data_IF_645327989378
#
_entry.id   IF_645327989378
#
_cell.length_a   1.000
_cell.length_b   1.000
_cell.length_c   1.000
_cell.angle_alpha   90.00
_cell.angle_beta   90.00
_cell.angle_gamma   90.00
#
_symmetry.space_group_name_H-M   'P 1'
#
loop_
_entity.id
_entity.type
_entity.pdbx_description
1 polymer ?
#
# COMPACT_ATOMS: atom_id res chain seq x y z
N UNK A 1 27.17 58.04 -0.23
CA UNK A 1 26.96 56.87 -1.77
C UNK A 1 27.92 55.40 -1.65
N UNK A 2 28.65 55.28 -0.50
CA UNK A 2 29.45 53.96 -0.19
C UNK A 2 28.51 52.97 -0.07
N UNK A 3 27.64 52.99 0.81
CA UNK A 3 26.89 52.46 1.11
C UNK A 3 25.58 51.82 0.25
N UNK A 4 25.49 52.47 -0.42
CA UNK A 4 24.44 51.93 -1.63
C UNK A 4 24.85 50.96 -2.73
N UNK A 5 26.39 50.72 -2.88
CA UNK A 5 27.01 49.60 -3.81
C UNK A 5 27.46 48.63 -2.82
N UNK A 6 27.85 48.92 -1.37
CA UNK A 6 27.89 47.53 -0.30
C UNK A 6 26.64 46.95 -0.49
N UNK A 7 25.53 47.19 -0.36
CA UNK A 7 24.01 46.63 -0.68
C UNK A 7 23.79 45.85 -1.92
N UNK A 8 24.15 46.99 -3.00
CA UNK A 8 24.17 45.84 -4.57
C UNK A 8 25.25 44.60 -4.54
N UNK A 9 26.35 44.63 -3.96
CA UNK A 9 27.23 43.57 -4.01
C UNK A 9 26.89 42.67 -3.44
N UNK A 10 26.44 43.03 -2.18
CA UNK A 10 25.40 41.71 -1.24
C UNK A 10 24.23 41.26 -2.00
N UNK A 11 23.32 41.74 -2.55
CA UNK A 11 22.49 41.31 -3.70
C UNK A 11 23.00 40.34 -4.73
N UNK A 12 24.10 40.63 -5.51
CA UNK A 12 24.72 40.05 -6.51
C UNK A 12 25.28 38.54 -6.18
N UNK A 13 25.61 38.52 -4.57
CA UNK A 13 26.31 37.14 -4.56
C UNK A 13 25.20 35.88 -3.97
N UNK A 14 23.91 36.46 -3.73
CA UNK A 14 22.67 35.62 -3.93
C UNK A 14 21.88 35.27 -4.66
N UNK A 15 22.87 35.79 -5.78
CA UNK A 15 21.93 35.28 -7.24
C UNK A 15 22.79 34.05 -7.92
N UNK A 16 23.42 33.34 -7.23
CA UNK A 16 24.62 32.33 -7.46
C UNK A 16 24.65 30.94 -6.86
N UNK A 17 23.10 30.67 -6.82
CA UNK A 17 22.80 29.28 -5.99
C UNK A 17 22.64 28.63 -7.44
N UNK A 18 24.17 27.94 -7.53
CA UNK A 18 23.83 26.73 -8.55
C UNK A 18 23.26 25.89 -7.90
N UNK A 19 22.25 25.33 -8.79
CA UNK A 19 21.53 23.93 -8.99
C UNK A 19 22.09 22.68 -9.07
N UNK A 20 22.91 22.53 -7.91
CA UNK A 20 23.59 21.07 -7.96
C UNK A 20 22.60 20.20 -8.18
N UNK A 21 22.81 19.86 -9.56
CA UNK A 21 21.95 18.75 -10.43
C UNK A 21 22.59 17.39 -9.93
N UNK A 22 22.21 16.47 -8.98
CA UNK A 22 23.21 15.22 -8.39
C UNK A 22 22.36 14.30 -8.82
N UNK A 23 23.05 14.42 -10.22
CA UNK A 23 22.70 12.88 -10.85
C UNK A 23 23.22 11.75 -9.91
N UNK A 24 21.84 10.74 -10.55
CA UNK A 24 22.12 9.46 -9.73
C UNK A 24 22.09 8.35 -10.72
N UNK A 25 23.28 7.29 -10.70
CA UNK A 25 23.03 6.43 -11.36
C UNK A 25 23.08 4.77 -10.85
N UNK A 26 22.09 4.38 -11.71
CA UNK A 26 21.81 2.84 -10.95
C UNK A 26 22.87 1.78 -11.60
N UNK A 27 23.32 1.13 -11.18
CA UNK A 27 24.48 0.64 -11.68
C UNK A 27 23.85 -1.22 -11.47
N UNK A 28 23.80 -1.63 -12.46
CA UNK A 28 23.42 -3.52 -11.98
C UNK A 28 24.64 -4.26 -12.27
N UNK A 29 25.05 -5.35 -11.32
CA UNK A 29 26.35 -5.84 -11.94
C UNK A 29 26.06 -7.28 -12.51
N UNK A 30 27.04 -7.95 -12.69
CA UNK A 30 26.28 -9.20 -13.47
C UNK A 30 25.68 -10.43 -12.54
N UNK A 31 26.58 -10.23 -11.62
CA UNK A 31 25.93 -11.24 -10.48
C UNK A 31 24.23 -10.58 -9.96
N UNK A 32 23.42 -9.61 -10.41
CA UNK A 32 22.27 -8.77 -10.39
C UNK A 32 22.38 -8.55 -8.93
N UNK A 33 23.32 -7.39 -8.36
CA UNK A 33 23.63 -6.58 -7.78
C UNK A 33 23.15 -5.25 -7.96
N UNK A 34 22.74 -4.33 -7.56
CA UNK A 34 21.83 -3.20 -7.57
C UNK A 34 22.68 -2.15 -7.13
N UNK A 35 23.25 -0.91 -7.47
CA UNK A 35 23.83 -0.03 -6.71
C UNK A 35 23.39 1.37 -7.14
N UNK A 36 23.11 2.50 -6.22
CA UNK A 36 23.21 4.11 -6.55
C UNK A 36 24.30 4.26 -6.55
N UNK A 37 24.46 5.08 -7.03
CA UNK A 37 25.88 6.59 -7.07
C UNK A 37 25.84 7.24 -7.64
N UNK A 38 26.56 8.32 -7.48
CA UNK A 38 26.79 9.59 -7.85
C UNK A 38 27.50 9.71 -9.50
N UNK A 39 28.18 8.66 -9.43
CA UNK A 39 28.83 8.45 -10.65
C UNK A 39 28.49 7.90 -12.06
N UNK A 40 28.71 7.92 -12.81
CA UNK A 40 28.46 6.80 -14.07
C UNK A 40 29.05 5.55 -13.73
N UNK A 41 28.42 4.69 -14.19
CA UNK A 41 28.39 3.06 -13.98
C UNK A 41 29.91 2.68 -14.06
N UNK A 42 31.04 2.33 -13.83
CA UNK A 42 32.03 1.94 -14.12
C UNK A 42 32.19 0.63 -14.65
N UNK A 43 31.34 -0.49 -14.64
CA UNK A 43 30.34 -1.63 -15.37
C UNK A 43 29.40 -2.14 -14.88
N UNK A 44 28.92 -2.59 -16.44
CA UNK A 44 27.49 -3.16 -16.13
C UNK A 44 26.16 -2.28 -16.96
N UNK A 45 24.95 -3.01 -16.96
CA UNK A 45 24.62 -1.66 -17.37
C UNK A 45 23.86 -0.50 -16.68
N UNK A 46 23.81 0.89 -17.00
CA UNK A 46 24.03 1.92 -16.58
C UNK A 46 22.43 2.45 -17.15
N UNK A 47 21.51 2.90 -16.39
CA UNK A 47 20.15 3.56 -16.07
C UNK A 47 21.06 5.00 -15.13
N UNK A 48 20.58 6.20 -15.86
CA UNK A 48 20.42 7.90 -15.20
C UNK A 48 19.06 7.71 -14.85
N UNK A 49 19.71 8.03 -13.78
CA UNK A 49 17.88 8.68 -12.73
C UNK A 49 17.50 9.99 -12.85
N UNK A 50 17.30 10.40 -13.62
CA UNK A 50 16.68 11.77 -13.21
C UNK A 50 15.95 12.00 -11.79
N UNK A 51 15.84 12.27 -10.83
CA UNK A 51 15.44 12.43 -9.37
C UNK A 51 15.06 14.04 -9.64
N UNK A 52 13.82 13.68 -10.41
CA UNK A 52 12.76 14.71 -10.12
C UNK A 52 12.01 13.76 -9.07
N UNK A 53 12.10 14.36 -7.47
CA UNK A 53 11.22 13.87 -6.84
C UNK A 53 9.80 14.54 -7.34
N UNK A 54 9.44 13.79 -8.01
CA UNK A 54 7.74 14.04 -8.29
C UNK A 54 6.90 14.02 -6.85
N UNK A 55 6.28 15.00 -6.42
CA UNK A 55 5.81 14.71 -4.85
C UNK A 55 5.05 14.15 -4.71
N UNK A 56 5.31 13.04 -4.20
CA UNK A 56 4.07 11.70 -3.95
C UNK A 56 3.23 12.46 -3.19
N UNK A 57 2.03 12.83 -3.58
CA UNK A 57 0.95 12.92 -2.52
C UNK A 57 1.48 12.55 -1.37
N UNK A 58 1.74 12.94 -0.33
CA UNK A 58 1.43 12.68 1.29
C UNK A 58 -0.09 11.86 1.15
N UNK A 59 -0.08 10.49 1.02
CA UNK A 59 -1.54 10.12 1.02
C UNK A 59 -1.63 10.26 2.44
N UNK A 60 -2.79 10.68 3.06
CA UNK A 60 -3.61 11.28 4.35
C UNK A 60 -2.94 9.26 5.24
N UNK A 61 -2.25 9.68 6.60
CA UNK A 61 -2.63 8.93 7.54
C UNK A 61 -3.82 7.85 6.91
N UNK A 62 -4.15 6.33 6.44
CA UNK A 62 -4.90 6.08 6.26
C UNK A 62 -5.28 5.66 7.75
N UNK A 63 -6.80 5.73 8.18
CA UNK A 63 -7.51 5.21 9.18
C UNK A 63 -7.35 4.02 9.27
N UNK A 64 -6.97 3.45 10.35
CA UNK A 64 -7.39 1.96 10.68
C UNK A 64 -8.54 1.21 10.28
N UNK A 65 -8.06 0.07 9.58
CA UNK A 65 -9.31 -0.67 9.10
C UNK A 65 -10.36 -1.47 10.22
N UNK A 66 -10.43 -0.79 11.31
CA UNK A 66 -11.18 -1.10 12.80
C UNK A 66 -12.66 -1.43 12.19
N UNK A 67 -12.89 -2.63 12.95
CA UNK A 67 -14.28 -3.12 12.42
C UNK A 67 -14.64 -3.96 11.80
N UNK A 68 -15.63 -4.44 11.72
CA UNK A 68 -16.45 -5.30 10.47
C UNK A 68 -17.07 -5.21 9.29
N UNK A 69 -16.59 -6.19 8.22
CA UNK A 69 -16.59 -6.46 6.98
C UNK A 69 -17.15 -7.02 6.34
N UNK A 70 -18.42 -6.98 5.47
CA UNK A 70 -19.07 -8.16 4.43
C UNK A 70 -18.02 -8.17 3.41
N UNK A 71 -17.75 -9.40 2.80
CA UNK A 71 -17.14 -9.53 1.70
C UNK A 71 -18.22 -9.95 0.77
N UNK A 72 -18.59 -9.16 -0.29
CA UNK A 72 -19.34 -8.85 -1.24
C UNK A 72 -18.82 -9.75 -2.70
N UNK A 73 -17.47 -10.14 -2.50
CA UNK A 73 -17.26 -10.78 -4.06
C UNK A 73 -15.48 -10.18 -3.98
N UNK A 74 -15.15 -10.89 -5.32
CA UNK A 74 -14.34 -11.25 -5.88
C UNK A 74 -13.70 -10.64 -7.48
N UNK A 75 -12.93 -9.48 -7.81
CA UNK A 75 -12.68 -8.70 -9.53
C UNK A 75 -11.51 -9.37 -9.41
N UNK A 76 -11.12 -9.46 -10.94
CA UNK A 76 -9.89 -9.83 -11.52
C UNK A 76 -8.77 -7.94 -11.86
N UNK A 77 -9.65 -7.29 -11.60
CA UNK A 77 -9.93 -5.94 -11.96
C UNK A 77 -10.04 -4.98 -11.32
N UNK A 78 -9.90 -3.49 -10.29
CA UNK A 78 -9.83 -2.83 -9.38
C UNK A 78 -11.81 -2.42 -9.20
N UNK A 79 -12.05 -1.80 -10.42
CA UNK A 79 -13.13 -2.09 -10.56
C UNK A 79 -14.15 -2.57 -11.62
N UNK A 80 -13.82 -4.00 -11.76
CA UNK A 80 -14.32 -4.77 -12.38
C UNK A 80 -15.73 -5.39 -11.83
N UNK A 81 -16.05 -6.34 -13.26
CA UNK A 81 -17.38 -7.18 -12.63
C UNK A 81 -16.95 -8.29 -10.99
N UNK A 82 -17.73 -7.91 -10.10
CA UNK A 82 -17.30 -9.06 -8.72
C UNK A 82 -18.01 -9.75 -8.61
N UNK A 83 -17.46 -10.95 -8.79
CA UNK A 83 -18.05 -12.57 -9.06
C UNK A 83 -18.25 -12.40 -7.33
N UNK A 84 -19.71 -13.21 -7.06
CA UNK A 84 -19.93 -13.95 -5.43
C UNK A 84 -20.46 -15.01 -5.44
N UNK A 85 -19.66 -15.83 -4.11
CA UNK A 85 -20.33 -16.97 -3.89
C UNK A 85 -21.13 -16.80 -3.01
N UNK A 86 -22.42 -17.36 -3.48
CA UNK A 86 -23.57 -17.14 -2.74
C UNK A 86 -23.50 -18.45 -1.77
N UNK A 87 -23.16 -19.51 -2.06
CA UNK A 87 -23.49 -20.27 -0.90
C UNK A 87 -22.41 -19.99 0.23
N UNK A 88 -21.12 -19.31 0.27
CA UNK A 88 -20.36 -18.80 1.21
C UNK A 88 -20.62 -17.56 1.53
N UNK A 89 -20.82 -16.87 3.13
CA UNK A 89 -20.63 -15.71 3.73
C UNK A 89 -18.81 -15.66 4.50
N UNK A 90 -18.30 -14.09 4.41
CA UNK A 90 -17.39 -14.37 4.86
C UNK A 90 -17.37 -13.14 5.47
N UNK A 91 -17.22 -12.69 6.68
CA UNK A 91 -17.03 -11.64 7.80
C UNK A 91 -15.60 -11.28 8.34
N UNK A 92 -15.72 -9.87 7.78
CA UNK A 92 -13.91 -10.20 8.31
C UNK A 92 -14.33 -8.87 9.22
N UNK A 93 -13.15 -8.55 10.37
CA UNK A 93 -13.07 -8.49 11.74
C UNK A 93 -11.57 -7.84 12.11
N UNK A 94 -11.55 -6.37 11.61
CA UNK A 94 -10.25 -5.76 11.93
C UNK A 94 -10.45 -4.88 13.34
N UNK A 95 -9.15 -5.41 13.75
CA UNK A 95 -8.31 -4.49 14.98
C UNK A 95 -7.20 -4.32 14.89
N UNK A 96 -6.50 -3.71 15.71
CA UNK A 96 -5.02 -2.92 15.46
C UNK A 96 -4.35 -3.87 15.32
N UNK A 97 -4.24 -5.06 15.82
CA UNK A 97 -3.27 -6.50 15.44
C UNK A 97 -3.88 -7.45 15.09
N UNK A 98 -4.98 -7.77 14.86
CA UNK A 98 -5.67 -9.27 14.41
C UNK A 98 -6.64 -8.67 13.17
N UNK A 99 -6.69 -9.57 12.40
CA UNK A 99 -8.08 -9.37 11.90
C UNK A 99 -8.82 -11.29 11.77
N UNK A 100 -9.78 -11.05 11.94
CA UNK A 100 -10.62 -12.43 12.16
C UNK A 100 -11.82 -13.01 11.15
N UNK A 101 -11.45 -13.96 10.13
CA UNK A 101 -12.69 -14.42 9.11
C UNK A 101 -13.76 -15.22 9.93
N UNK A 102 -14.66 -15.13 9.84
CA UNK A 102 -15.90 -15.83 10.14
C UNK A 102 -16.59 -15.93 8.41
N UNK A 103 -16.33 -17.06 8.24
CA UNK A 103 -16.75 -18.21 7.02
C UNK A 103 -17.85 -18.82 7.60
N UNK A 104 -19.00 -18.29 6.56
CA UNK A 104 -20.24 -19.48 7.07
C UNK A 104 -20.31 -20.10 5.44
N UNK A 105 -20.49 -21.69 5.61
CA UNK A 105 -21.37 -22.17 4.24
C UNK A 105 -22.19 -23.53 4.47
N UNK A 106 -23.30 -22.74 4.40
CA UNK A 106 -24.69 -23.31 5.13
C UNK A 106 -24.64 -23.71 6.73
N UNK A 107 -24.38 -25.18 7.10
CA UNK A 107 -24.64 -25.07 8.95
C UNK A 107 -23.10 -25.05 9.34
N UNK A 108 -21.64 -25.10 7.93
CA UNK A 108 -20.57 -25.34 8.98
C UNK A 108 -20.43 -23.50 8.93
N UNK A 109 -19.80 -23.27 10.29
CA UNK A 109 -18.65 -21.79 10.66
C UNK A 109 -17.47 -22.49 11.24
N UNK A 110 -16.71 -21.69 9.76
CA UNK A 110 -15.12 -21.64 10.34
C UNK A 110 -14.96 -19.76 11.21
N UNK A 111 -13.72 -20.21 11.69
CA UNK A 111 -13.27 -18.97 12.52
C UNK A 111 -11.45 -19.12 12.61
N UNK A 112 -11.17 -17.78 11.50
CA UNK A 112 -9.71 -17.90 11.59
C UNK A 112 -9.01 -16.59 11.77
N UNK A 113 -8.24 -16.56 12.90
CA UNK A 113 -7.46 -15.26 13.29
C UNK A 113 -6.10 -15.18 12.43
N UNK A 114 -5.89 -14.18 12.93
CA UNK A 114 -4.44 -13.78 11.54
C UNK A 114 -3.51 -12.36 12.27
N UNK A 115 -3.02 -12.74 12.78
CA UNK A 115 -1.74 -11.66 13.73
C UNK A 115 -1.56 -10.77 12.09
N UNK A 116 -1.90 -9.31 12.38
CA UNK A 116 -1.49 -8.09 11.35
C UNK A 116 -0.91 -7.06 11.86
N UNK A 117 -0.01 -6.39 11.10
CA UNK A 117 0.82 -5.25 11.10
C UNK A 117 -0.33 -4.26 10.36
N UNK A 118 -0.83 -3.54 10.78
CA UNK A 118 -1.86 -2.09 9.80
C UNK A 118 -0.38 -1.15 9.31
N UNK A 119 -0.46 -0.68 8.43
CA UNK A 119 0.49 0.69 7.35
C UNK A 119 -0.23 1.33 6.68
N UNK A 120 0.28 2.42 6.21
CA UNK A 120 -0.82 2.84 5.48
C UNK A 120 -1.15 2.83 4.38
N UNK A 121 -1.96 2.08 3.60
CA UNK A 121 -2.19 1.68 2.22
C UNK A 121 -2.18 -0.03 2.66
N UNK A 122 -1.98 -0.41 3.13
CA UNK A 122 -1.68 -2.13 4.08
C UNK A 122 -1.75 -2.45 5.02
N UNK A 123 -1.53 -3.93 4.74
CA UNK A 123 -1.46 -4.04 5.91
C UNK A 123 -0.92 -5.74 5.65
N UNK A 124 0.07 -5.80 6.80
CA UNK A 124 0.80 -7.62 6.39
C UNK A 124 0.62 -8.48 7.75
N UNK A 125 0.10 -9.81 6.94
CA UNK A 125 -0.43 -10.76 8.21
C UNK A 125 0.91 -11.71 8.40
N UNK A 126 0.79 -12.40 9.07
CA UNK A 126 1.45 -12.93 10.02
C UNK A 126 1.20 -14.62 10.57
N UNK A 127 0.77 -15.44 9.28
CA UNK A 127 0.21 -16.84 9.25
C UNK A 127 1.18 -17.85 8.59
N UNK A 128 1.30 -19.09 9.07
CA UNK A 128 1.97 -20.09 8.70
C UNK A 128 0.97 -20.67 7.02
N UNK A 129 -0.13 -20.42 7.59
CA UNK A 129 -0.62 -21.05 5.98
C UNK A 129 -0.32 -20.09 4.75
N UNK A 130 0.25 -19.20 4.83
CA UNK A 130 0.33 -18.58 3.52
C UNK A 130 2.41 -18.75 3.60
N UNK A 131 2.87 -19.78 3.94
CA UNK A 131 4.21 -20.24 3.36
C UNK A 131 5.41 -19.96 4.54
N UNK A 132 4.90 -19.86 5.62
CA UNK A 132 6.20 -19.72 6.71
C UNK A 132 6.56 -17.98 6.74
N UNK A 133 6.00 -17.01 5.87
CA UNK A 133 6.81 -15.72 5.60
C UNK A 133 5.14 -14.78 6.09
N UNK A 134 5.73 -13.74 5.67
CA UNK A 134 4.69 -12.41 6.08
C UNK A 134 4.01 -12.06 4.51
N UNK A 135 2.80 -11.97 4.50
CA UNK A 135 2.13 -11.77 3.21
C UNK A 135 1.66 -10.22 3.11
N UNK A 136 1.73 -9.11 2.51
CA UNK A 136 1.17 -8.02 2.34
C UNK A 136 0.33 -7.58 1.71
N UNK A 137 -0.97 -7.10 2.31
CA UNK A 137 -2.61 -6.62 1.01
C UNK A 137 -2.59 -5.44 1.49
N UNK A 138 -2.77 -4.79 -0.06
CA UNK A 138 -2.86 -3.37 -0.21
C UNK A 138 -4.58 -3.45 -0.42
N UNK A 139 -4.23 -1.62 0.61
CA UNK A 139 -5.59 -1.28 0.73
C UNK A 139 -5.59 -0.24 -0.72
N UNK A 140 -6.79 -0.85 -1.72
CA UNK A 140 -6.85 0.06 -2.78
C UNK A 140 -8.06 1.25 -2.60
N UNK A 141 -9.03 0.95 -1.54
CA UNK A 141 -10.33 1.60 -1.61
C UNK A 141 -10.66 1.51 0.00
N UNK A 142 -10.77 2.93 0.86
CA UNK A 142 -11.35 2.53 2.12
C UNK A 142 -12.50 4.14 2.10
N UNK A 143 -13.77 3.76 2.56
CA UNK A 143 -14.66 4.64 2.81
C UNK A 143 -15.28 4.26 3.92
N UNK A 144 -16.01 5.02 4.84
CA UNK A 144 -17.02 4.57 5.93
C UNK A 144 -17.90 3.29 5.52
N UNK A 145 -17.96 3.16 4.26
CA UNK A 145 -19.25 1.90 3.80
C UNK A 145 -18.30 0.47 2.67
N UNK A 146 -17.15 0.96 2.60
CA UNK A 146 -16.21 0.50 1.04
C UNK A 146 -14.99 0.15 1.58
N UNK A 147 -14.68 -1.18 1.49
CA UNK A 147 -13.01 -1.86 1.48
C UNK A 147 -12.68 -2.49 0.71
N UNK A 148 -11.67 -2.08 -0.04
CA UNK A 148 -11.35 -3.11 -1.72
C UNK A 148 -9.89 -3.73 -1.22
N UNK A 149 -9.41 -4.57 -0.69
CA UNK A 149 -8.27 -5.13 -1.09
C UNK A 149 -7.75 -5.67 -1.80
N UNK A 150 -6.48 -5.46 -2.45
CA UNK A 150 -5.65 -5.74 -3.65
C UNK A 150 -5.04 -7.47 -2.70
N UNK A 151 -4.84 -8.63 -3.27
CA UNK A 151 -4.01 -9.58 -3.07
C UNK A 151 -4.02 -10.71 -3.91
N UNK A 152 -2.99 -11.46 -4.17
CA UNK A 152 -2.78 -12.49 -5.18
C UNK A 152 -3.48 -12.09 -6.52
N UNK A 153 -3.12 -10.75 -6.53
CA UNK A 153 -3.77 -11.22 -8.37
C UNK A 153 -5.27 -10.73 -8.30
N UNK A 154 -5.74 -10.73 -6.99
CA UNK A 154 -7.29 -10.29 -7.07
C UNK A 154 -7.86 -8.85 -6.48
N UNK A 155 -9.03 -8.75 -6.49
CA UNK A 155 -9.41 -7.60 -5.59
C UNK A 155 -10.54 -8.24 -4.78
N UNK A 156 -10.24 -8.25 -3.38
CA UNK A 156 -11.76 -8.26 -2.88
C UNK A 156 -12.42 -6.98 -2.17
N UNK A 157 -14.00 -7.59 -2.73
CA UNK A 157 -14.70 -6.07 -2.41
C UNK A 157 -15.60 -6.10 -1.30
N UNK A 158 -15.38 -5.45 -0.16
CA UNK A 158 -15.91 -5.81 1.32
C UNK A 158 -17.13 -4.46 1.22
N UNK A 159 -18.00 -4.90 2.04
CA UNK A 159 -19.01 -3.30 2.43
C UNK A 159 -19.21 -3.22 4.13
N UNK A 160 -19.12 -2.25 4.46
CA UNK A 160 -19.09 -2.12 5.91
C UNK A 160 -20.39 -3.19 7.05
N UNK A 161 -19.90 -3.72 7.57
CA UNK A 161 -20.66 -4.86 8.72
C UNK A 161 -20.58 -6.01 8.21
N UNK A 162 -21.23 -7.12 8.58
CA UNK A 162 -21.50 -8.17 8.97
C UNK A 162 -22.19 -8.92 7.48
N UNK A 163 -21.77 -10.19 7.22
CA UNK A 163 -22.29 -10.21 6.03
C UNK A 163 -23.67 -11.25 6.75
N UNK A 164 -24.90 -10.45 6.99
CA UNK A 164 -26.25 -10.86 7.35
C UNK A 164 -25.81 -12.38 8.20
N UNK A 165 -25.60 -12.80 9.48
CA UNK A 165 -26.15 -13.98 9.79
C UNK A 165 -27.51 -13.78 10.21
N UNK A 166 -28.07 -14.13 9.33
CA UNK A 166 -29.77 -14.62 9.55
C UNK A 166 -29.45 -16.24 9.97
N UNK A 167 -29.55 -16.51 11.05
CA UNK A 167 -30.18 -17.55 11.69
C UNK A 167 -31.43 -16.89 12.13
N UNK A 168 -31.85 -17.39 11.00
CA UNK A 168 -33.84 -17.37 11.21
C UNK A 168 -33.99 -18.73 11.93
N UNK A 169 -34.45 -18.64 13.14
CA UNK A 169 -35.49 -19.70 13.35
C UNK A 169 -36.57 -19.51 14.65
N UNK A 170 -37.40 -19.30 14.17
CA UNK A 170 -38.53 -19.73 14.92
C UNK A 170 -39.50 -18.82 16.38
#
# INVERSE_FOLDING_TARGET
MITIIRCFCLLFFLGLAQVVDASVFKCTAADGSVVFQGSPCISGDEAQIDMLFGEQEQRKPMAMLAGSWCELGTSKVLDGTVYRDEALSKTWVFAEHQMTQHIQQGQRQDTFNYNIRQQTGNFVIDHPAFGSGQVSWHVRRHTEQELVIAAYGNFTHLTAGECNVAMVRN
#
